data_IF_300872226658
#
_entry.id   IF_300872226658
#
_cell.length_a   1.000
_cell.length_b   1.000
_cell.length_c   1.000
_cell.angle_alpha   90.00
_cell.angle_beta   90.00
_cell.angle_gamma   90.00
#
_symmetry.space_group_name_H-M   'P 1'
#
loop_
_entity.id
_entity.type
_entity.pdbx_description
1 polymer ?
#
# COMPACT_ATOMS: atom_id res chain seq x y z
N UNK A 1 -2.34 28.01 39.48
CA UNK A 1 -1.16 28.59 38.51
C UNK A 1 -0.57 28.92 38.06
N UNK A 2 0.46 29.65 38.60
CA UNK A 2 2.02 29.05 37.59
C UNK A 2 2.66 27.61 37.71
N UNK A 3 1.85 26.80 38.64
CA UNK A 3 2.76 25.40 38.59
C UNK A 3 1.52 24.49 37.49
N UNK A 4 0.52 24.91 37.54
CA UNK A 4 -0.15 23.87 36.46
C UNK A 4 -0.25 24.41 35.29
N UNK A 5 0.53 26.10 34.70
CA UNK A 5 0.67 26.11 33.60
C UNK A 5 2.21 25.76 33.10
N UNK A 6 3.18 25.52 33.91
CA UNK A 6 4.08 24.82 33.77
C UNK A 6 4.19 23.22 33.66
N UNK A 7 3.64 22.69 34.33
CA UNK A 7 2.80 21.27 34.33
C UNK A 7 2.44 21.05 32.39
N UNK A 8 1.11 22.09 32.23
CA UNK A 8 0.78 21.96 30.80
C UNK A 8 1.92 21.67 29.87
N UNK A 9 2.73 23.02 29.76
CA UNK A 9 3.86 22.97 28.98
C UNK A 9 4.54 21.87 28.92
N UNK A 10 5.05 21.28 29.85
CA UNK A 10 5.77 20.01 29.83
C UNK A 10 5.26 19.24 29.20
N UNK A 11 3.75 18.53 29.31
CA UNK A 11 3.05 17.83 28.93
C UNK A 11 3.04 18.40 27.43
N UNK A 12 2.57 18.95 26.98
CA UNK A 12 2.51 19.54 25.77
C UNK A 12 3.65 19.39 24.75
N UNK A 13 5.07 19.75 25.46
CA UNK A 13 6.33 19.53 25.10
C UNK A 13 6.76 18.24 25.12
N UNK A 14 6.29 17.25 25.75
CA UNK A 14 6.25 15.85 25.54
C UNK A 14 5.70 15.15 24.86
N UNK A 15 3.87 15.40 24.65
CA UNK A 15 3.20 14.69 23.61
C UNK A 15 4.12 15.34 22.36
N UNK A 16 4.32 16.34 22.43
CA UNK A 16 4.68 16.97 20.88
C UNK A 16 5.80 16.23 20.38
N UNK A 17 6.92 15.50 21.33
CA UNK A 17 7.78 14.74 20.63
C UNK A 17 8.02 13.88 20.92
N UNK A 18 6.92 12.64 21.40
CA UNK A 18 6.40 11.64 21.43
C UNK A 18 5.72 11.20 19.51
N UNK A 19 4.91 12.35 19.66
CA UNK A 19 4.26 12.35 18.08
C UNK A 19 5.13 12.61 17.32
N UNK A 20 6.48 13.07 17.49
CA UNK A 20 7.58 13.34 16.45
C UNK A 20 8.41 11.99 16.25
N UNK A 21 8.65 11.42 17.68
CA UNK A 21 9.39 10.08 17.27
C UNK A 21 8.68 9.24 16.90
N UNK A 22 7.51 9.28 17.17
CA UNK A 22 6.49 7.92 16.59
C UNK A 22 6.43 8.17 14.78
N UNK A 23 6.39 9.34 14.25
CA UNK A 23 6.63 9.81 12.75
C UNK A 23 7.64 9.44 11.92
N UNK A 24 8.73 9.58 12.80
CA UNK A 24 10.03 9.52 12.31
C UNK A 24 10.18 8.02 12.55
N UNK A 25 10.19 7.38 12.96
CA UNK A 25 10.09 5.53 13.38
C UNK A 25 9.43 4.58 12.09
N UNK A 26 7.79 5.68 11.77
CA UNK A 26 7.22 5.48 10.56
C UNK A 26 7.71 5.23 9.58
N UNK A 27 7.76 6.80 9.32
CA UNK A 27 8.34 6.78 7.91
C UNK A 27 9.60 6.13 7.93
N UNK A 28 10.61 5.57 8.73
CA UNK A 28 11.98 4.76 8.68
C UNK A 28 11.32 3.51 8.21
N UNK A 29 10.73 2.73 9.28
CA UNK A 29 9.93 1.53 8.57
C UNK A 29 9.28 1.42 7.27
N UNK A 30 8.62 2.87 6.69
CA UNK A 30 7.99 2.92 5.39
C UNK A 30 9.33 3.17 4.62
N UNK A 31 10.45 3.53 4.46
CA UNK A 31 11.53 3.26 3.65
C UNK A 31 12.15 2.29 3.59
N UNK A 32 12.56 1.62 4.25
CA UNK A 32 13.16 0.21 4.55
C UNK A 32 12.34 -0.81 3.86
N UNK A 33 11.24 -0.87 3.69
CA UNK A 33 10.08 -1.26 3.34
C UNK A 33 10.17 -1.30 1.78
N UNK A 34 10.11 0.19 1.10
CA UNK A 34 10.56 0.48 0.31
C UNK A 34 11.62 0.42 -0.52
N UNK A 35 12.51 0.15 0.49
CA UNK A 35 14.23 0.32 -0.04
C UNK A 35 14.09 -1.24 -0.57
N UNK A 36 13.65 -2.32 0.17
CA UNK A 36 13.83 -3.69 -0.36
C UNK A 36 12.77 -4.28 -1.40
N UNK A 37 11.75 -3.24 -1.60
CA UNK A 37 10.32 -3.22 -2.92
C UNK A 37 11.81 -3.27 -4.15
N UNK A 38 12.30 -1.93 -4.00
CA UNK A 38 13.28 -1.53 -5.46
C UNK A 38 14.71 -2.26 -5.18
N UNK A 39 14.85 -2.79 -4.56
CA UNK A 39 16.04 -3.61 -4.50
C UNK A 39 15.49 -5.29 -5.43
N UNK A 40 14.44 -5.32 -4.81
CA UNK A 40 13.90 -6.76 -4.95
C UNK A 40 13.64 -6.62 -7.23
N UNK A 41 12.92 -5.38 -7.38
CA UNK A 41 12.64 -4.89 -8.49
C UNK A 41 14.21 -4.91 -9.46
N UNK A 42 14.65 -4.43 -8.89
CA UNK A 42 15.98 -4.27 -9.19
C UNK A 42 16.91 -5.48 -9.94
N UNK A 43 16.92 -6.35 -8.78
CA UNK A 43 17.46 -7.45 -8.79
C UNK A 43 16.67 -8.67 -10.26
N UNK A 44 15.23 -8.46 -10.62
CA UNK A 44 14.52 -9.31 -11.41
C UNK A 44 14.91 -8.26 -12.56
N UNK A 45 15.07 -7.28 -13.35
CA UNK A 45 15.55 -6.52 -14.20
C UNK A 45 17.03 -6.72 -14.13
N UNK A 46 17.80 -6.62 -13.70
CA UNK A 46 18.70 -7.23 -13.97
C UNK A 46 19.36 -8.26 -14.31
N UNK A 47 18.33 -9.71 -13.76
CA UNK A 47 18.86 -10.88 -14.39
C UNK A 47 18.51 -11.30 -15.83
N UNK A 48 16.78 -10.30 -15.76
CA UNK A 48 16.46 -10.19 -17.45
C UNK A 48 17.17 -10.14 -18.35
N UNK A 49 17.85 -8.59 -17.92
CA UNK A 49 19.11 -7.89 -18.94
C UNK A 49 20.33 -8.64 -19.01
N UNK A 50 20.55 -9.33 -18.00
CA UNK A 50 21.45 -11.36 -18.33
C UNK A 50 21.65 -11.83 -19.21
N UNK A 51 20.50 -12.42 -18.85
CA UNK A 51 19.85 -13.77 -19.77
C UNK A 51 19.82 -13.21 -21.32
N UNK A 52 19.16 -12.08 -21.39
CA UNK A 52 19.24 -10.94 -22.87
C UNK A 52 20.67 -10.85 -23.54
N UNK A 53 21.78 -10.63 -22.74
CA UNK A 53 23.03 -10.29 -23.20
C UNK A 53 23.92 -11.55 -23.30
N UNK A 54 23.45 -12.61 -22.59
CA UNK A 54 24.18 -14.44 -23.01
C UNK A 54 23.43 -14.53 -24.00
N UNK A 55 22.21 -14.61 -24.38
CA UNK A 55 21.60 -15.37 -25.71
C UNK A 55 22.12 -14.56 -27.36
N UNK A 56 22.20 -13.15 -26.50
CA UNK A 56 22.76 -12.24 -27.90
C UNK A 56 24.31 -12.58 -28.08
N UNK A 57 25.25 -12.51 -26.97
CA UNK A 57 26.26 -13.33 -27.55
C UNK A 57 26.43 -14.74 -27.83
N UNK A 58 25.69 -16.01 -27.98
CA UNK A 58 25.29 -17.16 -27.87
C UNK A 58 25.60 -17.09 -29.90
N UNK A 59 24.36 -16.58 -30.16
CA UNK A 59 23.91 -15.96 -31.19
C UNK A 59 24.97 -15.55 -32.69
N UNK A 60 25.46 -14.68 -31.49
CA UNK A 60 26.78 -13.82 -32.10
C UNK A 60 27.85 -15.31 -32.37
N UNK A 61 28.80 -15.53 -31.26
CA UNK A 61 28.95 -17.01 -31.70
C UNK A 61 28.95 -18.12 -32.63
N UNK A 62 27.53 -18.42 -32.52
CA UNK A 62 26.81 -19.40 -33.47
C UNK A 62 26.88 -18.92 -34.33
N UNK A 63 27.05 -17.53 -35.11
CA UNK A 63 27.23 -16.90 -36.27
C UNK A 63 28.62 -17.45 -36.64
N UNK A 64 29.60 -16.75 -36.14
CA UNK A 64 31.18 -17.02 -36.09
C UNK A 64 31.89 -18.00 -36.58
N UNK A 65 30.95 -19.03 -35.58
CA UNK A 65 31.39 -20.59 -36.20
C UNK A 65 30.79 -20.97 -37.26
N UNK A 66 29.83 -20.25 -37.84
CA UNK A 66 29.41 -21.16 -39.70
C UNK A 66 30.58 -20.55 -40.61
N UNK A 67 31.73 -19.25 -40.15
CA UNK A 67 32.35 -18.73 -40.88
C UNK A 67 33.77 -19.00 -40.47
N UNK A 68 34.09 -19.99 -39.28
CA UNK A 68 35.60 -20.22 -38.65
C UNK A 68 35.94 -21.39 -39.73
N UNK A 69 37.42 -21.47 -39.90
CA UNK A 69 38.35 -22.01 -40.45
C UNK A 69 38.27 -23.26 -39.62
N UNK A 70 39.00 -24.46 -39.95
CA UNK A 70 38.96 -25.85 -39.30
C UNK A 70 40.04 -25.94 -38.34
N UNK A 71 41.26 -25.00 -38.25
CA UNK A 71 41.28 -24.50 -36.83
C UNK A 71 41.02 -23.20 -35.98
N UNK A 72 40.42 -23.18 -36.00
CA UNK A 72 39.70 -21.93 -35.38
C UNK A 72 38.04 -22.62 -34.59
N UNK A 73 37.75 -23.44 -35.30
CA UNK A 73 36.32 -24.35 -35.12
C UNK A 73 36.52 -24.87 -33.59
N UNK A 74 37.61 -25.64 -33.25
CA UNK A 74 37.50 -26.43 -31.82
C UNK A 74 37.67 -24.94 -30.27
N UNK A 75 38.36 -23.85 -31.15
CA UNK A 75 38.19 -22.94 -30.12
C UNK A 75 36.72 -21.75 -29.90
N UNK A 76 35.97 -21.79 -31.00
CA UNK A 76 34.41 -21.07 -31.42
C UNK A 76 33.61 -22.06 -30.44
N UNK A 77 33.39 -23.89 -30.94
CA UNK A 77 32.70 -24.74 -30.27
C UNK A 77 33.04 -24.69 -28.60
N UNK A 78 34.12 -24.44 -28.11
CA UNK A 78 34.15 -24.48 -26.40
C UNK A 78 33.87 -23.16 -26.21
N UNK A 79 34.06 -21.75 -26.74
CA UNK A 79 33.39 -20.94 -26.32
C UNK A 79 32.16 -20.53 -26.62
N UNK A 80 31.57 -21.19 -27.09
CA UNK A 80 29.54 -21.78 -27.47
C UNK A 80 29.58 -22.48 -26.16
N UNK A 81 30.40 -23.39 -26.18
CA UNK A 81 29.81 -24.40 -24.56
C UNK A 81 30.18 -23.72 -23.45
N UNK A 82 30.84 -22.74 -23.41
CA UNK A 82 31.13 -21.86 -22.33
C UNK A 82 30.04 -21.03 -21.99
N UNK A 83 29.17 -20.28 -22.65
CA UNK A 83 28.17 -19.06 -23.58
C UNK A 83 26.73 -19.93 -23.20
N UNK A 84 26.45 -21.47 -23.75
CA UNK A 84 25.54 -22.04 -23.16
C UNK A 84 25.83 -22.49 -21.81
N UNK A 85 26.41 -22.61 -21.27
CA UNK A 85 26.64 -23.14 -19.56
C UNK A 85 26.10 -21.85 -18.87
N UNK A 86 26.75 -20.52 -19.23
CA UNK A 86 26.43 -19.19 -18.58
C UNK A 86 24.68 -18.97 -19.15
N UNK A 87 23.99 -19.08 -20.13
CA UNK A 87 22.76 -18.66 -20.57
C UNK A 87 21.89 -19.81 -19.69
N UNK A 88 22.23 -20.61 -19.59
CA UNK A 88 21.68 -22.05 -18.50
C UNK A 88 21.29 -21.57 -16.85
N UNK A 89 22.03 -20.77 -16.54
CA UNK A 89 22.68 -20.22 -15.13
C UNK A 89 22.06 -19.05 -15.08
N UNK A 90 21.91 -17.84 -15.90
CA UNK A 90 21.20 -16.78 -16.18
C UNK A 90 19.62 -17.26 -16.01
N UNK A 91 19.18 -18.01 -17.14
CA UNK A 91 17.78 -18.43 -17.01
C UNK A 91 17.37 -19.32 -15.99
N UNK A 92 18.39 -20.05 -15.21
CA UNK A 92 17.39 -20.52 -13.60
C UNK A 92 17.82 -19.28 -13.11
N UNK A 93 18.40 -18.50 -12.70
CA UNK A 93 18.26 -16.88 -11.82
C UNK A 93 16.83 -16.98 -11.87
N UNK A 94 17.02 -16.33 -13.18
CA UNK A 94 15.39 -15.31 -13.77
C UNK A 94 14.10 -16.42 -13.63
N UNK A 95 14.31 -17.61 -14.04
CA UNK A 95 13.03 -17.90 -13.32
C UNK A 95 12.96 -18.02 -11.69
N UNK A 96 14.11 -18.49 -11.16
CA UNK A 96 13.90 -18.37 -9.65
C UNK A 96 12.97 -17.01 -9.24
N UNK A 97 13.81 -15.71 -9.67
CA UNK A 97 13.32 -14.62 -9.25
C UNK A 97 11.51 -14.61 -9.62
N UNK A 98 11.57 -14.53 -11.30
CA UNK A 98 10.41 -14.46 -11.36
C UNK A 98 9.35 -15.08 -10.32
N UNK A 99 9.54 -16.66 -10.32
CA UNK A 99 8.62 -17.61 -9.42
C UNK A 99 8.38 -16.73 -8.17
N UNK A 100 9.57 -16.33 -7.14
CA UNK A 100 9.06 -15.32 -5.84
C UNK A 100 8.69 -14.08 -6.56
N UNK A 101 8.47 -14.11 -7.25
CA UNK A 101 7.64 -12.04 -7.69
C UNK A 101 6.48 -12.24 -7.68
N UNK A 102 6.41 -13.38 -8.58
CA UNK A 102 4.49 -13.77 -8.52
C UNK A 102 4.19 -14.23 -7.53
N UNK A 103 5.04 -14.62 -6.56
CA UNK A 103 4.49 -15.19 -5.23
C UNK A 103 4.38 -13.98 -4.20
N UNK A 104 5.62 -12.77 -4.63
CA UNK A 104 5.59 -11.37 -3.91
C UNK A 104 4.41 -10.22 -4.54
N UNK A 105 3.96 -10.36 -5.62
CA UNK A 105 3.05 -9.41 -6.02
C UNK A 105 1.34 -10.19 -5.64
N UNK A 106 1.22 -11.29 -5.64
CA UNK A 106 -0.07 -11.52 -5.18
C UNK A 106 -0.73 -10.83 -3.89
N UNK A 107 -1.36 -10.60 -3.75
CA UNK A 107 -2.28 -9.91 -2.47
C UNK A 107 -3.98 -9.46 -2.41
N UNK A 108 -4.13 -8.15 -1.63
CA UNK A 108 -5.65 -8.01 -1.79
C UNK A 108 -5.66 -6.25 -1.86
N UNK A 109 -6.76 -5.89 -2.84
CA UNK A 109 -6.51 -4.31 -2.71
C UNK A 109 -7.82 -4.18 -2.03
N UNK A 110 -7.87 -3.25 -1.29
CA UNK A 110 -8.79 -2.98 -0.10
C UNK A 110 -9.53 -1.62 -0.67
N UNK A 111 -10.52 -1.27 -0.30
CA UNK A 111 -11.30 -0.18 -0.31
C UNK A 111 -12.27 0.15 0.99
N UNK A 112 -11.71 1.20 2.10
CA UNK A 112 -12.34 1.75 3.02
C UNK A 112 -12.15 2.39 2.94
N UNK A 113 -13.68 3.26 4.25
CA UNK A 113 -14.34 4.19 4.37
C UNK A 113 -14.39 4.97 5.71
N UNK A 114 -14.20 6.30 6.17
CA UNK A 114 -14.44 6.03 7.73
C UNK A 114 -15.25 7.80 7.33
N UNK A 115 -16.70 7.68 7.29
CA UNK A 115 -17.66 8.73 7.94
C UNK A 115 -17.28 9.67 8.99
N UNK A 116 -16.85 9.18 9.69
CA UNK A 116 -17.12 9.88 10.63
C UNK A 116 -15.44 10.94 10.98
N UNK A 117 -14.54 10.56 10.63
CA UNK A 117 -12.94 11.44 10.12
C UNK A 117 -12.91 12.11 8.83
N UNK A 118 -13.64 11.35 7.96
CA UNK A 118 -13.71 11.75 6.27
C UNK A 118 -14.19 12.44 5.27
N UNK A 119 -16.00 12.17 5.92
CA UNK A 119 -16.75 12.40 5.65
C UNK A 119 -17.13 11.38 4.78
N UNK A 120 -18.77 11.51 3.84
CA UNK A 120 -19.00 10.79 3.10
C UNK A 120 -18.16 10.81 1.30
N UNK A 121 -18.72 9.75 0.44
CA UNK A 121 -17.70 9.65 -0.56
C UNK A 121 -16.04 9.87 -0.31
N UNK A 122 -15.57 9.39 0.66
CA UNK A 122 -14.21 9.36 0.57
C UNK A 122 -13.73 8.44 0.85
N UNK A 123 -13.16 7.73 0.07
CA UNK A 123 -12.53 6.29 0.27
C UNK A 123 -10.99 6.22 0.52
N UNK A 124 -10.13 5.18 0.53
CA UNK A 124 -9.00 4.84 1.23
C UNK A 124 -8.58 3.61 0.08
N UNK A 125 -8.07 3.45 -0.57
CA UNK A 125 -7.87 2.31 -2.31
C UNK A 125 -6.39 2.22 -1.72
N UNK A 126 -6.19 0.98 -0.87
CA UNK A 126 -4.46 -0.06 -0.64
C UNK A 126 -4.45 -1.10 -0.80
N UNK A 127 -3.21 -2.28 -0.60
CA UNK A 127 -3.29 -2.88 -0.68
C UNK A 127 -2.30 -3.55 0.48
N UNK A 128 -2.87 -4.86 0.61
CA UNK A 128 -2.17 -5.85 2.13
C UNK A 128 -2.05 -7.21 1.50
N UNK A 129 -0.44 -7.62 1.56
CA UNK A 129 -0.31 -8.80 1.64
C UNK A 129 -0.24 -9.78 2.67
N UNK A 130 -0.95 -9.97 3.84
CA UNK A 130 -1.23 -10.22 4.98
C UNK A 130 -2.04 -11.46 4.47
N UNK A 131 -2.24 -12.98 5.12
CA UNK A 131 -2.58 -13.74 5.02
C UNK A 131 -4.62 -13.77 5.66
N UNK A 132 -4.29 -12.56 6.88
CA UNK A 132 -5.42 -11.89 7.14
C UNK A 132 -5.43 -10.33 6.52
N UNK A 133 -6.39 -10.01 5.75
CA UNK A 133 -6.43 -8.95 4.94
C UNK A 133 -7.57 -8.23 6.32
N UNK A 134 -8.38 -8.48 6.97
CA UNK A 134 -9.10 -8.02 7.61
C UNK A 134 -8.34 -7.30 8.79
N UNK A 135 -7.43 -7.88 9.76
CA UNK A 135 -6.61 -6.99 10.81
C UNK A 135 -5.79 -6.57 10.38
N UNK A 136 -6.25 -6.27 8.65
CA UNK A 136 -4.91 -4.67 8.54
C UNK A 136 -5.63 -3.72 8.52
N UNK A 137 -6.92 -4.40 7.93
CA UNK A 137 -8.21 -2.59 8.21
C UNK A 137 -7.99 -2.53 9.79
N UNK A 138 -8.05 -3.29 10.56
CA UNK A 138 -8.36 -3.00 12.13
C UNK A 138 -7.45 -2.21 12.70
N UNK A 139 -6.03 -2.83 12.21
CA UNK A 139 -4.94 -1.95 12.73
C UNK A 139 -4.81 -0.33 12.39
N UNK A 140 -5.52 -0.35 11.34
CA UNK A 140 -4.98 0.93 10.41
C UNK A 140 -6.13 2.11 10.89
N UNK A 141 -7.21 1.32 11.72
CA UNK A 141 -8.59 1.99 12.30
C UNK A 141 -7.95 2.27 13.68
N UNK A 142 -7.58 1.71 14.73
CA UNK A 142 -6.74 1.75 15.65
C UNK A 142 -5.57 2.77 16.33
N UNK A 143 -4.65 2.80 14.75
CA UNK A 143 -4.03 3.70 15.07
C UNK A 143 -3.74 5.40 14.95
N UNK A 144 -4.80 5.80 14.05
CA UNK A 144 -4.71 7.34 13.84
C UNK A 144 -6.17 7.55 13.29
N UNK A 145 -7.47 7.47 13.96
CA UNK A 145 -8.47 7.60 13.35
C UNK A 145 -9.55 7.40 14.62
N UNK A 146 -10.60 8.65 14.72
CA UNK A 146 -11.44 8.42 16.13
C UNK A 146 -12.74 7.04 16.06
N UNK A 147 -12.37 6.99 14.72
CA UNK A 147 -13.66 5.68 14.34
C UNK A 147 -13.21 4.41 13.57
N UNK A 148 -13.60 3.45 14.09
CA UNK A 148 -13.17 2.41 12.56
C UNK A 148 -14.29 2.34 11.83
N UNK A 149 -12.87 1.71 10.21
CA UNK A 149 -13.79 1.85 8.70
C UNK A 149 -14.38 0.79 8.46
N UNK A 150 -15.20 1.31 7.90
CA UNK A 150 -15.87 0.43 7.01
C UNK A 150 -15.14 -0.04 5.84
N UNK A 151 -15.25 -1.76 5.82
CA UNK A 151 -14.82 -2.02 4.85
C UNK A 151 -16.15 -2.71 3.03
N UNK A 152 -15.73 -1.42 2.28
CA UNK A 152 -16.67 -1.88 1.16
C UNK A 152 -16.17 -2.86 -0.01
N UNK A 153 -15.05 -3.38 -0.09
CA UNK A 153 -14.25 -4.17 -0.54
C UNK A 153 -13.10 -4.97 -0.52
N UNK A 154 -12.99 -5.99 -0.58
CA UNK A 154 -11.70 -6.82 -0.68
C UNK A 154 -11.25 -7.66 -2.56
N UNK A 155 -10.62 -7.12 -2.81
CA UNK A 155 -10.18 -7.33 -3.67
C UNK A 155 -8.85 -8.61 -4.33
N UNK A 156 -9.04 -9.70 -4.58
CA UNK A 156 -8.14 -10.70 -4.36
C UNK A 156 -7.31 -10.44 -5.97
N UNK A 157 -6.32 -10.36 -5.64
CA UNK A 157 -5.49 -10.15 -7.34
C UNK A 157 -3.84 -11.09 -7.50
N UNK A 158 -4.24 -11.67 -8.41
CA UNK A 158 -2.39 -12.30 -8.50
C UNK A 158 -1.25 -10.87 -8.85
N UNK A 159 -1.26 -9.81 -8.88
CA UNK A 159 -0.63 -8.72 -9.10
C UNK A 159 -1.53 -7.39 -8.19
N UNK A 160 -1.55 -7.66 -6.89
CA UNK A 160 -2.05 -6.56 -6.35
C UNK A 160 -1.82 -4.85 -6.58
N UNK A 161 -0.43 -5.10 -6.50
CA UNK A 161 0.31 -3.57 -6.80
C UNK A 161 -0.01 -3.09 -7.96
N UNK A 162 0.01 -3.80 -9.39
CA UNK A 162 -0.04 -3.13 -10.76
C UNK A 162 -2.05 -2.84 -10.41
N UNK A 163 -2.93 -3.42 -10.05
CA UNK A 163 -4.24 -3.12 -9.54
C UNK A 163 -4.32 -1.48 -8.98
N UNK A 164 -3.76 -1.70 -7.73
CA UNK A 164 -3.70 -0.80 -7.07
C UNK A 164 -3.06 1.00 -7.56
N UNK A 165 -1.91 0.51 -8.36
CA UNK A 165 -1.10 1.55 -9.26
C UNK A 165 -2.79 2.06 -10.26
N UNK A 166 -3.06 1.34 -11.02
CA UNK A 166 -3.99 1.84 -11.98
C UNK A 166 -5.00 2.40 -11.18
N UNK A 167 -5.78 1.89 -10.08
CA UNK A 167 -6.83 2.94 -9.53
C UNK A 167 -6.62 3.99 -9.01
N UNK A 168 -4.99 3.76 -8.62
CA UNK A 168 -4.86 5.51 -8.30
C UNK A 168 -4.11 6.82 -9.29
N UNK A 169 -4.15 5.93 -10.48
CA UNK A 169 -4.03 6.98 -11.64
C UNK A 169 -5.06 7.31 -11.69
N UNK A 170 -6.44 6.02 -12.43
CA UNK A 170 -7.45 6.96 -12.43
C UNK A 170 -8.36 7.75 -11.54
N UNK A 171 -7.81 7.28 -10.38
CA UNK A 171 -8.95 8.25 -9.74
C UNK A 171 -7.73 9.32 -8.88
N UNK A 172 -6.52 9.70 -10.17
CA UNK A 172 -5.32 10.62 -9.69
C UNK A 172 -5.94 12.20 -9.36
N UNK A 173 -7.18 12.72 -10.00
CA UNK A 173 -7.57 13.92 -10.14
C UNK A 173 -8.41 13.95 -8.86
N UNK A 174 -8.81 13.06 -8.04
CA UNK A 174 -9.93 13.02 -7.18
C UNK A 174 -9.19 12.52 -6.02
N UNK A 175 -7.73 13.03 -5.60
CA UNK A 175 -7.05 12.82 -4.52
C UNK A 175 -7.20 13.48 -3.36
N UNK A 176 -7.66 13.49 -2.15
CA UNK A 176 -8.01 14.49 -1.43
C UNK A 176 -6.50 15.22 -1.20
N UNK A 177 -5.61 14.47 -0.67
CA UNK A 177 -4.60 15.53 -0.41
C UNK A 177 -3.75 15.37 -1.78
N UNK A 178 -3.29 16.39 -2.45
CA UNK A 178 -2.80 16.70 -3.38
C UNK A 178 -1.12 16.94 -3.65
N UNK A 179 -0.45 16.97 -1.89
CA UNK A 179 0.93 17.47 -1.66
C UNK A 179 0.92 15.97 -1.73
N UNK A 180 1.02 15.12 -0.75
CA UNK A 180 1.57 13.69 -0.02
C UNK A 180 0.43 12.49 -0.46
N UNK A 181 0.83 12.61 -2.00
CA UNK A 181 0.89 11.57 -2.82
C UNK A 181 0.50 10.12 -1.99
N UNK A 182 1.31 9.67 -0.50
CA UNK A 182 1.32 8.66 0.15
C UNK A 182 -0.23 8.29 0.72
N UNK A 183 -0.65 9.32 0.80
CA UNK A 183 -2.00 9.62 1.41
C UNK A 183 -3.34 9.39 0.34
N UNK A 184 -3.71 8.09 0.41
CA UNK A 184 -4.38 7.28 -0.73
C UNK A 184 -5.67 7.38 -0.81
N UNK A 185 -6.21 8.41 0.02
CA UNK A 185 -7.82 8.47 0.25
C UNK A 185 -8.17 9.86 -1.46
N UNK A 186 -9.58 9.40 -1.59
CA UNK A 186 -10.05 9.79 -3.12
C UNK A 186 -11.38 9.97 -2.78
N UNK A 187 -11.77 11.17 -3.00
CA UNK A 187 -13.40 11.73 -3.00
C UNK A 187 -13.82 11.39 -4.82
N UNK A 188 -14.60 10.50 -4.65
CA UNK A 188 -15.09 9.96 -5.62
C UNK A 188 -16.43 8.89 -5.28
N UNK A 189 -17.38 8.63 -5.82
CA UNK A 189 -18.30 7.90 -5.78
C UNK A 189 -18.04 6.21 -5.84
N UNK A 190 -18.78 5.33 -4.61
CA UNK A 190 -18.08 3.98 -4.86
C UNK A 190 -18.47 3.30 -5.73
N UNK A 191 -19.80 3.49 -6.78
CA UNK A 191 -19.97 2.60 -7.61
C UNK A 191 -19.03 3.16 -8.91
N UNK A 192 -18.19 4.58 -9.42
CA UNK A 192 -17.18 4.71 -9.95
C UNK A 192 -16.26 3.70 -9.74
N UNK A 193 -15.33 3.61 -7.76
CA UNK A 193 -14.56 2.87 -8.24
C UNK A 193 -14.78 1.29 -8.45
N UNK A 194 -16.28 1.03 -7.89
CA UNK A 194 -16.54 -0.71 -8.72
C UNK A 194 -16.27 -1.04 -10.25
N UNK A 195 -17.13 0.29 -10.86
CA UNK A 195 -16.78 0.47 -12.42
C UNK A 195 -15.84 0.17 -12.95
N UNK A 196 -14.94 0.50 -12.03
CA UNK A 196 -12.78 1.20 -12.65
C UNK A 196 -12.70 -0.10 -12.16
N UNK A 197 -12.90 -1.12 -11.33
CA UNK A 197 -12.10 -2.58 -10.82
C UNK A 197 -13.09 -3.42 -11.79
N UNK A 198 -14.08 -3.70 -12.42
CA UNK A 198 -14.60 -4.43 -13.04
C UNK A 198 -14.67 -3.89 -14.37
N UNK A 199 -13.92 -2.86 -14.87
CA UNK A 199 -13.06 -2.69 -15.75
C UNK A 199 -11.22 -2.97 -16.49
N UNK A 200 -11.07 -3.00 -15.11
CA UNK A 200 -9.71 -3.36 -14.88
C UNK A 200 -9.45 -4.84 -14.74
N UNK A 201 -10.03 -5.10 -14.23
CA UNK A 201 -10.31 -6.90 -13.59
C UNK A 201 -11.30 -7.80 -13.95
N UNK A 202 -11.42 -8.83 -14.84
CA UNK A 202 -12.97 -10.07 -15.42
C UNK A 202 -13.14 -10.47 -13.78
N UNK A 203 -12.80 -9.93 -12.77
CA UNK A 203 -13.14 -10.71 -11.31
C UNK A 203 -14.48 -10.08 -11.07
N UNK A 204 -15.79 -10.99 -10.57
CA UNK A 204 -16.63 -10.07 -10.01
C UNK A 204 -16.35 -10.09 -8.41
N UNK A 205 -15.89 -8.81 -8.35
CA UNK A 205 -15.55 -8.08 -6.84
C UNK A 205 -17.03 -8.22 -5.84
N UNK A 206 -16.97 -8.65 -4.58
CA UNK A 206 -18.12 -8.37 -4.32
C UNK A 206 -17.86 -7.18 -3.19
N UNK A 207 -18.80 -6.04 -3.49
CA UNK A 207 -18.71 -4.53 -3.20
C UNK A 207 -19.96 -4.40 -2.39
N UNK A 208 -19.81 -4.24 -0.93
CA UNK A 208 -20.69 -3.58 0.10
C UNK A 208 -20.23 -1.84 -0.26
N UNK A 209 -22.11 -1.92 -0.38
CA UNK A 209 -22.09 -0.72 -0.96
C UNK A 209 -22.72 0.37 0.26
N UNK A 210 -23.11 -0.33 1.10
CA UNK A 210 -23.65 0.57 2.62
C UNK A 210 -22.19 0.64 3.46
N UNK A 211 -21.93 1.78 3.96
CA UNK A 211 -21.24 2.34 4.72
C UNK A 211 -22.14 2.03 6.57
N UNK A 212 -21.12 1.31 6.89
CA UNK A 212 -22.44 1.24 8.77
C UNK A 212 -22.49 2.37 9.78
N UNK A 213 -20.83 2.86 9.39
CA UNK A 213 -20.63 3.89 10.30
C UNK A 213 -21.03 4.06 12.29
N UNK A 214 -21.24 2.73 12.64
CA UNK A 214 -22.16 2.45 13.63
C UNK A 214 -21.46 3.67 14.86
N UNK A 215 -20.24 3.21 14.76
CA UNK A 215 -19.93 4.14 16.19
C UNK A 215 -20.01 5.75 16.09
N UNK A 216 -19.60 6.01 14.63
CA UNK A 216 -20.10 7.40 14.43
C UNK A 216 -21.49 8.08 14.47
N UNK A 217 -22.47 7.26 14.20
CA UNK A 217 -23.62 7.45 14.40
C UNK A 217 -23.90 7.41 15.50
N UNK A 218 -24.06 6.48 16.98
CA UNK A 218 -24.01 6.34 18.06
C UNK A 218 -23.56 7.11 18.64
N UNK A 219 -22.04 8.15 18.61
CA UNK A 219 -22.05 9.23 18.93
C UNK A 219 -22.55 10.38 19.08
N UNK A 220 -23.02 10.83 17.72
CA UNK A 220 -23.67 11.54 17.26
C UNK A 220 -25.59 11.63 18.04
N UNK A 221 -25.75 10.28 17.67
CA UNK A 221 -26.94 10.23 19.20
C UNK A 221 -26.75 10.11 20.74
N UNK A 222 -25.51 10.17 20.91
CA UNK A 222 -25.23 10.22 22.58
C UNK A 222 -25.23 11.47 22.87
N UNK A 223 -24.47 12.45 21.69
CA UNK A 223 -24.44 13.88 22.10
C UNK A 223 -25.56 14.49 21.86
N UNK A 224 -26.61 14.02 20.99
CA UNK A 224 -27.92 14.65 21.08
C UNK A 224 -28.83 14.88 22.36
N UNK A 225 -28.38 13.56 22.97
CA UNK A 225 -28.80 13.31 24.10
C UNK A 225 -28.64 14.05 25.66
N UNK A 226 -27.80 14.88 25.38
CA UNK A 226 -27.04 15.83 26.62
C UNK A 226 -28.41 16.15 27.18
N UNK A 227 -28.22 15.72 28.59
CA UNK A 227 -29.64 16.19 29.35
C UNK A 227 -29.39 18.37 29.80
N UNK A 228 -30.33 19.01 30.15
CA UNK A 228 -30.28 20.06 30.50
C UNK A 228 -29.70 20.00 31.87
N UNK A 229 -28.44 20.18 32.50
CA UNK A 229 -28.10 20.62 33.34
C UNK A 229 -28.69 21.55 34.10
N UNK A 230 -29.80 21.43 34.92
CA UNK A 230 -30.77 22.37 35.54
C UNK A 230 -30.07 23.38 36.46
N UNK A 231 -29.65 24.94 35.66
CA UNK A 231 -29.33 25.51 36.21
C UNK A 231 -29.75 26.22 37.79
N UNK A 232 -31.39 25.68 37.65
CA UNK A 232 -31.80 26.28 39.35
C UNK A 232 -31.68 26.26 40.58
N UNK A 233 -30.18 24.65 40.95
CA UNK A 233 -30.17 24.33 41.76
C UNK A 233 -29.18 25.38 42.67
N UNK A 234 -28.42 26.37 41.96
CA UNK A 234 -27.57 27.15 42.89
C UNK A 234 -27.82 28.92 43.11
N UNK A 235 -29.08 28.83 42.98
CA UNK A 235 -29.54 30.44 43.74
C UNK A 235 -30.76 30.34 44.67
N UNK A 236 -30.52 29.53 45.87
CA UNK A 236 -31.31 29.53 46.69
C UNK A 236 -30.30 28.94 47.95
N UNK A 237 -29.39 30.00 48.61
CA UNK A 237 -28.90 30.09 49.78
C UNK A 237 -27.97 30.84 50.17
N UNK A 238 -29.23 31.93 49.71
CA UNK A 238 -28.75 33.46 50.45
C UNK A 238 -30.28 34.00 51.32
N UNK A 239 -30.09 34.49 52.35
CA UNK A 239 -31.38 35.11 52.69
C UNK A 239 -32.38 34.56 53.86
N UNK A 240 -31.85 33.66 55.13
CA UNK A 240 -32.67 34.12 56.65
C UNK A 240 -31.93 34.16 57.71
#
# INVERSE_FOLDING_TARGET
>A
MKFEECKLQYQYALKKQEEADEQRIIKEQIREEQRAIKEYERAIAEAEKEERIYRELLNKAREELLKASESERAFAEQRIAELEQQLLEAEMKEARAKSMAEQTRKGHVYVISNIGSFGEDVYKIGLTRRLDPMGRVKELGDASVPFSFDVHAMIYSDDAPALEATLHREFREHRVNAVNLRKEFFQVDLLSIKDAVDTIVDIDADFKMTALAEEYYESLRLQAVEPEFDKRALTSTEVA
#
